data_IF_289383791191
#
_entry.id   IF_289383791191
#
_cell.length_a   1.000
_cell.length_b   1.000
_cell.length_c   1.000
_cell.angle_alpha   90.00
_cell.angle_beta   90.00
_cell.angle_gamma   90.00
#
_symmetry.space_group_name_H-M   'P 1'
#
loop_
_entity.id
_entity.type
_entity.pdbx_description
1 polymer ?
#
# COMPACT_ATOMS: atom_id res chain seq x y z
N UNK A 1 3.24 -41.10 19.68
CA UNK A 1 2.03 -40.40 19.32
C UNK A 1 2.78 -39.94 18.30
N UNK A 2 2.66 -40.60 16.85
CA UNK A 2 3.61 -39.93 16.02
C UNK A 2 2.80 -39.30 14.97
N UNK A 3 2.62 -37.25 15.39
CA UNK A 3 2.22 -36.80 14.61
C UNK A 3 2.82 -36.66 13.06
N UNK A 4 2.23 -36.96 12.20
CA UNK A 4 2.95 -36.71 10.78
C UNK A 4 2.62 -35.41 9.98
N UNK A 5 3.86 -34.95 9.06
CA UNK A 5 4.23 -33.37 8.71
C UNK A 5 3.00 -32.78 8.06
N UNK A 6 2.14 -34.40 7.58
CA UNK A 6 1.05 -33.28 6.87
C UNK A 6 -0.33 -33.47 7.88
N UNK A 7 -0.36 -33.76 9.04
CA UNK A 7 -1.02 -33.20 10.24
C UNK A 7 -0.63 -32.29 11.03
N UNK A 8 0.30 -31.61 10.45
CA UNK A 8 0.95 -30.69 11.31
C UNK A 8 0.42 -29.53 9.99
N UNK A 9 0.56 -29.58 8.51
CA UNK A 9 0.84 -28.87 7.68
C UNK A 9 -0.93 -28.50 6.99
N UNK A 10 -2.08 -29.72 6.87
CA UNK A 10 -3.20 -29.45 6.84
C UNK A 10 -4.30 -28.85 7.41
N UNK A 11 -4.07 -28.62 8.93
CA UNK A 11 -4.83 -27.49 9.66
C UNK A 11 -4.62 -26.11 9.24
N UNK A 12 -3.05 -25.81 9.20
CA UNK A 12 -2.94 -24.38 7.86
C UNK A 12 -3.28 -24.67 6.53
N UNK A 13 -3.70 -25.19 5.91
CA UNK A 13 -4.38 -24.54 4.99
C UNK A 13 -6.10 -25.04 4.75
N UNK A 14 -6.95 -25.27 5.54
CA UNK A 14 -7.88 -25.82 5.70
C UNK A 14 -8.77 -24.61 6.80
N UNK A 15 -7.85 -23.57 7.07
CA UNK A 15 -8.55 -22.46 7.74
C UNK A 15 -8.14 -21.11 7.23
N UNK A 16 -7.74 -20.99 6.26
CA UNK A 16 -7.07 -20.07 5.71
C UNK A 16 -8.25 -19.22 5.23
N UNK A 17 -8.31 -18.01 5.98
CA UNK A 17 -8.87 -17.17 5.70
C UNK A 17 -8.41 -16.19 4.31
N UNK A 18 -8.99 -16.16 3.30
CA UNK A 18 -8.38 -15.59 2.14
C UNK A 18 -9.34 -14.53 1.76
N UNK A 19 -8.94 -13.15 1.10
CA UNK A 19 -9.41 -11.78 1.26
C UNK A 19 -10.03 -12.20 -0.70
N UNK A 20 -10.89 -11.54 -0.44
CA UNK A 20 -12.41 -11.72 -1.54
C UNK A 20 -11.49 -11.81 -3.27
N UNK A 21 -11.48 -12.82 -4.07
CA UNK A 21 -10.26 -12.81 -5.27
C UNK A 21 -10.43 -11.53 -6.44
N UNK A 22 -11.84 -11.01 -5.92
CA UNK A 22 -12.30 -9.92 -6.76
C UNK A 22 -11.55 -8.41 -6.46
N UNK A 23 -11.24 -8.08 -4.91
CA UNK A 23 -10.65 -7.29 -4.37
C UNK A 23 -9.22 -7.41 -5.09
N UNK A 24 -8.47 -8.71 -4.94
CA UNK A 24 -7.24 -8.89 -5.11
C UNK A 24 -6.69 -8.84 -6.85
N UNK A 25 -8.32 -8.86 -7.66
CA UNK A 25 -7.84 -8.54 -9.14
C UNK A 25 -7.85 -7.12 -8.90
N UNK A 26 -8.35 -6.02 -8.68
CA UNK A 26 -8.85 -4.84 -8.69
C UNK A 26 -7.75 -4.14 -8.05
N UNK A 27 -7.00 -4.76 -6.77
CA UNK A 27 -5.71 -4.56 -6.40
C UNK A 27 -4.59 -4.21 -7.71
N UNK A 28 -4.58 -6.00 -8.32
CA UNK A 28 -3.66 -5.79 -9.49
C UNK A 28 -3.90 -4.35 -10.96
N UNK A 29 -5.01 -4.48 -10.91
CA UNK A 29 -5.51 -3.51 -11.77
C UNK A 29 -5.16 -1.92 -11.33
N UNK A 30 -5.21 -2.12 -9.77
CA UNK A 30 -4.79 -0.88 -9.69
C UNK A 30 -3.04 -0.50 -9.75
N UNK A 31 -2.29 -0.97 -9.36
CA UNK A 31 -0.68 -1.50 -9.43
C UNK A 31 -0.60 -1.35 -10.83
N UNK A 32 -0.67 -1.52 -12.14
CA UNK A 32 -1.00 -1.82 -13.53
C UNK A 32 -1.29 -0.31 -13.96
N UNK A 33 -1.79 0.55 -13.29
CA UNK A 33 -2.25 1.52 -13.97
C UNK A 33 -1.45 2.67 -12.95
N UNK A 34 -0.97 2.16 -12.00
CA UNK A 34 -0.07 3.37 -11.06
C UNK A 34 1.21 2.96 -11.84
N UNK A 35 1.74 1.90 -12.15
CA UNK A 35 3.20 1.79 -13.18
C UNK A 35 2.42 2.33 -14.14
N UNK A 36 1.79 1.98 -15.15
CA UNK A 36 1.58 2.98 -16.41
C UNK A 36 1.89 4.72 -15.73
N UNK A 37 0.76 4.80 -15.06
CA UNK A 37 0.73 6.49 -14.59
C UNK A 37 2.40 6.83 -14.19
N UNK A 38 2.95 6.15 -13.42
CA UNK A 38 4.37 6.63 -12.99
C UNK A 38 5.42 6.78 -14.10
N UNK A 39 5.25 6.11 -15.06
CA UNK A 39 6.13 5.84 -16.19
C UNK A 39 5.37 6.68 -17.32
N UNK A 40 4.52 7.29 -17.46
CA UNK A 40 3.92 8.32 -18.57
C UNK A 40 4.40 9.45 -17.62
N UNK A 41 4.51 9.63 -16.10
CA UNK A 41 5.27 11.00 -15.53
C UNK A 41 6.63 11.31 -15.87
N UNK A 42 7.09 9.27 -15.79
CA UNK A 42 8.71 10.06 -15.43
C UNK A 42 9.31 10.15 -17.26
N UNK A 43 8.43 10.42 -18.25
CA UNK A 43 8.42 10.68 -20.12
C UNK A 43 8.43 12.31 -19.79
N UNK A 44 7.60 12.38 -19.51
CA UNK A 44 6.87 13.65 -19.47
C UNK A 44 7.98 14.97 -18.97
N UNK A 45 8.62 14.43 -17.50
CA UNK A 45 9.61 15.23 -17.10
C UNK A 45 10.79 14.91 -17.15
N UNK A 46 11.37 14.06 -18.61
CA UNK A 46 12.38 14.04 -18.79
C UNK A 46 13.46 13.56 -18.25
N UNK A 47 12.80 12.57 -17.12
CA UNK A 47 13.81 12.12 -15.65
C UNK A 47 14.29 10.97 -16.88
N UNK A 48 15.83 10.82 -16.59
CA UNK A 48 16.48 9.23 -16.89
C UNK A 48 15.33 8.36 -16.30
N UNK A 49 14.92 7.18 -17.44
CA UNK A 49 14.22 6.11 -17.38
C UNK A 49 14.95 4.75 -16.93
N UNK A 50 15.29 5.16 -15.39
CA UNK A 50 15.86 4.55 -14.25
C UNK A 50 15.78 3.31 -14.01
N UNK A 51 16.36 2.32 -13.92
CA UNK A 51 15.50 0.96 -13.11
C UNK A 51 14.99 1.55 -11.35
N UNK A 52 14.58 2.31 -11.29
CA UNK A 52 14.31 3.27 -10.05
C UNK A 52 13.08 2.84 -9.76
N UNK A 53 12.14 3.54 -11.09
CA UNK A 53 10.48 3.53 -11.02
C UNK A 53 9.92 1.92 -11.05
N UNK A 54 10.97 0.89 -11.94
CA UNK A 54 10.18 -0.61 -12.18
C UNK A 54 10.73 -1.28 -10.67
N UNK A 55 11.85 -0.83 -9.89
CA UNK A 55 12.02 -1.23 -8.48
C UNK A 55 11.51 -0.83 -7.36
N UNK A 56 10.98 0.63 -7.67
CA UNK A 56 9.85 0.89 -6.65
C UNK A 56 8.52 0.02 -6.87
N UNK A 57 8.39 0.00 -8.16
CA UNK A 57 7.08 -0.65 -8.10
C UNK A 57 7.25 -2.73 -7.68
N UNK A 58 8.10 -2.69 -8.10
CA UNK A 58 8.85 -4.13 -7.27
C UNK A 58 8.79 -4.05 -5.99
N UNK A 59 9.24 -3.02 -5.06
CA UNK A 59 8.95 -3.14 -3.81
C UNK A 59 7.41 -2.71 -3.38
N UNK A 60 6.98 -2.08 -3.66
CA UNK A 60 5.36 -2.76 -3.48
C UNK A 60 4.55 -3.66 -3.71
N UNK A 61 4.77 -4.44 -5.00
CA UNK A 61 4.50 -6.09 -4.98
C UNK A 61 4.75 -6.57 -4.10
N UNK A 62 6.00 -6.13 -3.19
CA UNK A 62 6.62 -7.42 -1.62
C UNK A 62 5.88 -7.02 -1.11
N UNK A 63 6.06 -5.51 -0.78
CA UNK A 63 5.47 -5.18 0.66
C UNK A 63 4.15 -5.21 0.77
N UNK A 64 3.30 -5.35 -0.76
CA UNK A 64 1.47 -5.51 -0.54
C UNK A 64 1.55 -6.76 -0.01
N UNK A 65 1.98 -8.07 -1.02
CA UNK A 65 2.18 -9.86 -0.88
C UNK A 65 2.42 -9.77 0.34
N UNK A 66 3.44 -9.25 0.63
CA UNK A 66 4.34 -9.21 2.71
C UNK A 66 3.54 -8.76 3.44
N UNK A 67 2.11 -8.05 3.74
CA UNK A 67 1.44 -7.29 4.47
C UNK A 67 0.39 -8.27 4.17
N UNK A 68 -0.27 -8.63 2.66
CA UNK A 68 -1.08 -9.84 2.68
C UNK A 68 -1.17 -11.25 3.45
N UNK A 69 0.22 -11.62 3.28
CA UNK A 69 0.75 -13.33 3.53
C UNK A 69 0.74 -13.02 5.11
N UNK A 70 0.78 -11.77 5.98
CA UNK A 70 1.11 -11.45 7.06
C UNK A 70 -0.37 -11.08 7.70
N UNK A 71 -1.18 -10.26 6.96
CA UNK A 71 -2.33 -10.31 7.32
C UNK A 71 -3.20 -11.88 7.68
N UNK A 72 -3.31 -12.67 6.51
CA UNK A 72 -3.93 -14.08 6.33
C UNK A 72 -3.50 -14.99 7.88
N UNK A 73 -1.97 -14.57 7.77
CA UNK A 73 -1.82 -15.65 8.99
C UNK A 73 -1.70 -14.99 10.00
N UNK A 74 -2.15 -13.58 10.79
CA UNK A 74 -2.79 -13.21 11.55
C UNK A 74 -4.27 -13.80 11.82
N UNK A 75 -4.79 -13.32 10.64
CA UNK A 75 -6.63 -13.87 10.65
C UNK A 75 -6.67 -15.51 11.33
N UNK A 76 -6.11 -16.12 10.38
CA UNK A 76 -5.73 -17.91 10.92
C UNK A 76 -5.37 -17.77 12.26
N UNK A 77 -4.66 -17.49 12.83
CA UNK A 77 -3.94 -17.44 14.09
C UNK A 77 -4.87 -17.05 14.84
N UNK A 78 -5.70 -15.91 14.81
CA UNK A 78 -6.90 -15.61 15.37
C UNK A 78 -8.25 -16.36 15.78
N UNK A 79 -8.29 -16.80 14.35
CA UNK A 79 -9.52 -17.62 14.45
C UNK A 79 -8.98 -19.16 15.27
N UNK A 80 -8.03 -19.55 15.06
CA UNK A 80 -8.00 -20.60 16.07
C UNK A 80 -7.74 -20.72 17.59
N UNK A 81 -6.77 -19.75 17.97
CA UNK A 81 -6.26 -19.27 19.36
C UNK A 81 -6.96 -18.32 20.16
N UNK A 82 -8.06 -17.47 19.37
CA UNK A 82 -9.08 -16.53 19.70
C UNK A 82 -10.14 -17.43 20.05
N UNK A 83 -10.59 -17.84 20.93
CA UNK A 83 -12.23 -18.29 21.14
C UNK A 83 -13.52 -17.24 21.13
N UNK A 84 -13.11 -15.77 20.50
CA UNK A 84 -13.58 -14.95 20.33
C UNK A 84 -14.23 -14.01 19.61
N UNK A 85 -13.03 -14.19 18.18
CA UNK A 85 -13.51 -13.51 17.69
C UNK A 85 -14.55 -13.97 16.46
N UNK A 86 -15.30 -13.04 16.07
CA UNK A 86 -16.42 -13.73 14.57
C UNK A 86 -15.76 -13.83 13.36
N UNK A 87 -15.53 -14.78 12.70
CA UNK A 87 -15.08 -15.02 11.65
C UNK A 87 -15.38 -13.96 10.64
N UNK A 88 -16.67 -13.19 10.33
CA UNK A 88 -16.65 -12.09 10.10
C UNK A 88 -16.15 -11.16 10.17
N UNK A 89 -15.47 -10.67 11.04
CA UNK A 89 -14.28 -9.29 11.94
C UNK A 89 -13.35 -10.09 10.85
N UNK A 90 -12.66 -11.08 11.00
CA UNK A 90 -11.46 -11.90 10.43
C UNK A 90 -11.58 -11.38 8.82
N UNK A 91 -12.90 -11.99 8.56
CA UNK A 91 -12.92 -11.91 6.85
C UNK A 91 -13.13 -10.44 6.12
N UNK A 92 -13.82 -9.42 7.26
CA UNK A 92 -13.43 -7.56 6.36
C UNK A 92 -12.08 -7.17 7.39
N UNK A 93 -11.12 -7.66 7.89
CA UNK A 93 -9.72 -7.13 8.25
C UNK A 93 -9.40 -7.76 6.89
N UNK A 94 -8.98 -8.76 6.85
CA UNK A 94 -8.42 -9.39 4.91
C UNK A 94 -8.89 -8.05 3.69
N UNK A 95 -10.30 -8.04 3.37
CA UNK A 95 -10.73 -7.63 3.09
C UNK A 95 -10.47 -6.04 2.42
N UNK A 96 -10.88 -5.28 4.16
CA UNK A 96 -9.98 -4.22 4.13
C UNK A 96 -9.11 -3.58 4.04
N UNK A 97 -7.76 -4.73 4.38
CA UNK A 97 -6.48 -4.58 3.79
C UNK A 97 -6.11 -4.35 2.39
N UNK A 98 -6.91 -5.77 1.55
CA UNK A 98 -6.62 -5.27 0.25
C UNK A 98 -7.12 -3.90 -0.11
N UNK A 99 -8.81 -3.24 0.37
CA UNK A 99 -9.46 -2.32 -0.19
C UNK A 99 -8.15 -0.89 0.45
N UNK A 100 -7.53 -1.18 1.49
CA UNK A 100 -6.50 0.16 1.82
C UNK A 100 -5.63 0.10 1.08
N UNK A 101 -4.90 -1.13 0.54
CA UNK A 101 -3.72 -1.11 -0.42
C UNK A 101 -4.13 -0.77 -1.79
N UNK A 102 -5.21 -0.70 -2.22
CA UNK A 102 -5.90 -0.33 -3.31
C UNK A 102 -6.29 1.24 -3.21
N UNK A 103 -6.81 1.50 -1.90
CA UNK A 103 -6.94 2.89 -1.79
C UNK A 103 -5.15 4.05 -1.75
N UNK A 104 -4.40 3.39 -1.27
CA UNK A 104 -2.95 3.81 -1.70
C UNK A 104 -2.64 4.15 -3.32
N UNK A 105 -2.92 3.17 -3.91
CA UNK A 105 -2.63 2.75 -5.40
C UNK A 105 -3.06 4.26 -5.97
N UNK A 106 -4.43 4.28 -5.87
CA UNK A 106 -5.62 5.26 -6.66
C UNK A 106 -4.80 6.65 -6.35
N UNK A 107 -4.06 6.76 -4.76
CA UNK A 107 -3.97 8.20 -4.37
C UNK A 107 -1.98 8.36 -4.87
N UNK A 108 -1.84 7.36 -4.80
CA UNK A 108 -0.51 7.25 -5.89
C UNK A 108 -0.89 7.92 -7.10
N UNK A 109 -1.59 6.94 -7.99
CA UNK A 109 -2.29 6.97 -9.12
C UNK A 109 -2.32 8.55 -9.22
N UNK A 110 -3.20 9.10 -8.68
CA UNK A 110 -4.05 10.49 -8.64
C UNK A 110 -2.60 11.80 -8.49
N UNK A 111 -1.54 11.37 -8.01
CA UNK A 111 -0.69 12.47 -7.78
C UNK A 111 0.74 12.33 -9.00
N UNK A 112 0.45 11.00 -9.82
CA UNK A 112 1.20 11.06 -11.13
C UNK A 112 0.52 11.59 -12.21
N UNK A 113 -1.06 11.28 -12.08
CA UNK A 113 -1.72 12.28 -13.26
C UNK A 113 -1.86 13.64 -12.79
N UNK A 114 -1.72 14.45 -11.33
CA UNK A 114 -1.74 15.57 -11.55
C UNK A 114 -0.14 16.14 -11.52
N UNK A 115 0.76 15.56 -11.50
CA UNK A 115 2.18 15.74 -12.31
C UNK A 115 2.07 15.66 -13.65
N UNK A 116 1.69 14.82 -14.14
CA UNK A 116 1.77 14.70 -15.54
C UNK A 116 0.86 16.02 -16.11
N UNK A 117 -0.18 16.78 -15.87
CA UNK A 117 -0.85 17.51 -16.50
C UNK A 117 -1.22 18.80 -15.52
N UNK A 118 -0.46 19.24 -14.20
CA UNK A 118 -1.12 20.19 -13.67
C UNK A 118 -1.92 21.37 -13.90
N UNK A 119 -1.93 21.73 -15.20
CA UNK A 119 -2.87 23.05 -15.91
C UNK A 119 -3.63 22.60 -16.55
N UNK A 120 -4.21 21.69 -16.65
CA UNK A 120 -5.13 20.76 -17.40
C UNK A 120 -6.66 21.23 -16.50
N UNK A 121 -8.04 21.41 -16.41
CA UNK A 121 -8.88 21.38 -16.24
C UNK A 121 -9.75 20.25 -15.16
N UNK A 122 -9.42 19.27 -15.54
CA UNK A 122 -9.55 17.99 -15.15
C UNK A 122 -8.73 17.87 -13.84
N UNK A 123 -7.08 17.94 -13.95
CA UNK A 123 -6.31 17.93 -13.14
C UNK A 123 -6.36 19.37 -11.66
N UNK A 124 -7.27 20.38 -12.37
CA UNK A 124 -7.67 21.57 -10.99
C UNK A 124 -8.61 21.20 -10.19
N UNK A 125 -9.55 20.99 -11.30
CA UNK A 125 -11.00 20.57 -10.81
C UNK A 125 -11.83 19.19 -10.02
N UNK A 126 -10.76 18.46 -10.38
CA UNK A 126 -11.11 17.16 -10.47
C UNK A 126 -9.78 16.37 -9.41
N UNK A 127 -8.37 16.32 -10.38
CA UNK A 127 -7.33 15.84 -9.29
C UNK A 127 -6.98 16.34 -8.27
N UNK A 128 -6.86 17.61 -8.26
CA UNK A 128 -6.25 17.46 -7.13
C UNK A 128 -7.09 18.14 -5.55
N UNK A 129 -8.74 18.63 -5.92
CA UNK A 129 -9.43 18.12 -4.61
C UNK A 129 -9.75 16.98 -3.79
N UNK A 130 -9.64 16.01 -4.82
CA UNK A 130 -9.58 14.21 -4.31
C UNK A 130 -8.46 14.19 -3.82
N UNK A 131 -7.11 14.52 -4.27
CA UNK A 131 -6.25 14.07 -3.48
C UNK A 131 -5.52 15.17 -2.51
N UNK A 132 -6.33 16.46 -2.62
CA UNK A 132 -6.00 16.82 -0.94
C UNK A 132 -7.32 16.30 -0.08
N UNK A 133 -7.84 15.67 -0.03
CA UNK A 133 -9.26 15.62 0.75
C UNK A 133 -8.25 13.89 1.13
N UNK A 134 -7.83 12.88 0.07
CA UNK A 134 -6.93 11.86 0.31
C UNK A 134 -5.76 11.90 1.20
N UNK A 135 -4.78 13.08 1.06
CA UNK A 135 -3.88 13.39 1.44
C UNK A 135 -4.12 14.19 2.75
N UNK A 136 -5.33 14.94 2.85
CA UNK A 136 -5.24 15.99 4.04
C UNK A 136 -4.83 15.93 5.10
N UNK A 137 -4.51 14.71 5.69
CA UNK A 137 -3.71 14.09 6.86
C UNK A 137 -2.41 14.11 7.06
N UNK A 138 -1.99 13.85 5.91
CA UNK A 138 -0.80 13.20 5.41
C UNK A 138 0.82 14.67 5.55
N UNK A 139 0.14 15.58 4.64
CA UNK A 139 0.68 16.45 4.51
C UNK A 139 1.04 17.13 5.88
N UNK A 140 0.07 17.45 6.88
CA UNK A 140 0.49 17.53 8.19
C UNK A 140 1.79 17.37 8.92
N UNK A 141 1.49 15.65 8.61
CA UNK A 141 2.66 14.56 9.12
C UNK A 141 4.19 14.73 8.38
N UNK A 142 3.76 15.27 7.16
CA UNK A 142 5.63 15.15 6.14
C UNK A 142 6.42 16.71 6.67
N UNK A 143 5.44 17.59 7.15
CA UNK A 143 5.85 19.17 7.36
C UNK A 143 6.50 18.75 8.89
N UNK A 144 5.56 18.41 9.57
CA UNK A 144 6.50 18.00 10.70
C UNK A 144 7.53 17.14 11.01
N UNK A 145 7.37 15.92 10.54
CA UNK A 145 8.70 15.65 10.14
C UNK A 145 9.87 16.06 9.27
N UNK A 146 9.57 17.18 8.56
CA UNK A 146 10.83 17.96 7.83
C UNK A 146 11.49 18.63 8.51
N UNK A 147 10.57 19.06 9.25
CA UNK A 147 11.13 20.38 10.43
C UNK A 147 11.64 19.43 11.60
N UNK A 148 11.56 18.47 11.72
CA UNK A 148 12.33 17.47 13.20
C UNK A 148 13.67 16.94 12.19
N UNK A 149 14.30 16.76 10.38
CA UNK A 149 15.39 16.45 10.18
C UNK A 149 16.03 18.08 10.13
N UNK A 150 15.28 18.91 9.92
CA UNK A 150 15.86 20.18 9.65
C UNK A 150 16.67 20.66 11.29
N UNK A 151 16.23 20.42 11.98
CA UNK A 151 16.13 20.48 13.59
C UNK A 151 17.76 19.50 14.18
N UNK A 152 17.34 18.36 13.84
CA UNK A 152 18.87 17.44 13.64
C UNK A 152 19.78 17.43 13.30
N UNK A 153 19.98 18.49 11.68
CA UNK A 153 21.45 18.79 11.33
C UNK A 153 21.68 19.77 11.70
N UNK A 154 20.42 21.18 12.19
CA UNK A 154 21.15 22.35 12.58
C UNK A 154 22.21 21.84 14.12
N UNK A 155 21.09 20.97 15.32
CA UNK A 155 21.79 20.52 16.64
C UNK A 155 23.48 20.10 15.98
N UNK A 156 23.63 19.17 15.09
CA UNK A 156 24.70 18.25 14.24
C UNK A 156 26.24 19.21 14.06
N UNK A 157 25.31 20.35 13.35
CA UNK A 157 26.66 21.69 13.12
C UNK A 157 26.59 23.13 14.29
N UNK A 158 26.40 22.61 15.01
CA UNK A 158 26.82 23.55 16.41
C UNK A 158 27.36 22.68 17.89
N UNK A 159 27.44 21.28 17.84
CA UNK A 159 28.33 20.47 18.58
C UNK A 159 29.38 20.13 17.49
N UNK A 160 30.01 20.94 16.68
CA UNK A 160 31.06 20.46 15.98
C UNK A 160 31.84 22.21 16.21
#
# INVERSE_FOLDING_TARGET
MKITLAQLILPFFGAIILPSGVLIAWMCVALVIDLITGVTRAIVDDETRTSEGYRNTLGKVIQYGGALIIGVILTSMAKHHANGLNPEVLDYFNNFLVSFIIFIEITSTMENMYAISPKSKFSKYFVKPMLSLLTFNLQHLSNMISSTKDINNKVKENDK
#
